data_IF_843545896713
#
_entry.id   IF_843545896713
#
_cell.length_a   1.000
_cell.length_b   1.000
_cell.length_c   1.000
_cell.angle_alpha   90.00
_cell.angle_beta   90.00
_cell.angle_gamma   90.00
#
_symmetry.space_group_name_H-M   'P 1'
#
loop_
_entity.id
_entity.type
_entity.pdbx_description
1 polymer ?
#
# COMPACT_ATOMS: atom_id res chain seq x y z
N UNK A 1 -17.59 -13.43 -11.22
CA UNK A 1 -16.68 -12.75 -10.58
C UNK A 1 -17.06 -11.00 -11.01
N UNK A 2 -17.94 -10.37 -10.62
CA UNK A 2 -17.71 -8.85 -10.44
C UNK A 2 -17.16 -8.08 -10.37
N UNK A 3 -17.04 -6.92 -11.80
CA UNK A 3 -15.86 -5.59 -11.25
C UNK A 3 -16.48 -4.58 -10.21
N UNK A 4 -17.30 -5.07 -9.48
CA UNK A 4 -17.70 -4.03 -8.32
C UNK A 4 -16.71 -3.86 -7.20
N UNK A 5 -16.07 -5.02 -7.13
CA UNK A 5 -14.93 -5.29 -5.90
C UNK A 5 -13.83 -4.65 -5.90
N UNK A 6 -13.02 -3.80 -7.13
CA UNK A 6 -11.77 -3.99 -7.26
C UNK A 6 -11.48 -2.36 -7.11
N UNK A 7 -12.37 -1.19 -6.71
CA UNK A 7 -11.54 0.09 -6.63
C UNK A 7 -13.19 1.01 -5.85
N UNK A 8 -12.53 1.01 -4.55
CA UNK A 8 -12.35 2.45 -3.49
C UNK A 8 -12.08 2.01 -2.43
N UNK A 9 -11.29 3.57 -2.03
CA UNK A 9 -11.09 3.76 -0.59
C UNK A 9 -12.63 3.56 -0.18
N UNK A 10 -13.19 2.56 0.54
CA UNK A 10 -14.03 2.74 1.36
C UNK A 10 -14.68 3.85 2.20
N UNK A 11 -15.35 4.42 2.09
CA UNK A 11 -16.01 5.50 3.21
C UNK A 11 -16.77 4.45 4.17
N UNK A 12 -16.43 4.08 4.99
CA UNK A 12 -17.17 4.00 6.00
C UNK A 12 -18.01 4.61 7.08
N UNK A 13 -19.54 4.86 6.83
CA UNK A 13 -20.74 5.17 7.31
C UNK A 13 -20.89 4.85 8.44
N UNK A 14 -20.35 5.66 9.97
CA UNK A 14 -20.62 5.46 11.15
C UNK A 14 -21.32 6.80 11.88
N UNK A 15 -22.60 6.72 12.24
CA UNK A 15 -23.17 7.69 12.86
C UNK A 15 -23.48 9.24 12.03
N UNK A 16 -23.62 9.09 10.98
CA UNK A 16 -23.94 9.77 9.86
C UNK A 16 -22.52 10.90 10.08
N UNK A 17 -21.54 10.48 10.10
CA UNK A 17 -20.15 11.01 9.51
C UNK A 17 -19.97 10.22 8.97
N UNK A 18 -19.09 11.25 7.41
CA UNK A 18 -18.68 10.43 6.48
C UNK A 18 -17.21 10.00 6.63
N UNK A 19 -16.32 8.97 6.82
CA UNK A 19 -15.01 8.71 7.44
C UNK A 19 -14.89 8.14 6.09
N UNK A 20 -13.89 8.65 5.13
CA UNK A 20 -13.08 8.11 4.26
C UNK A 20 -12.08 7.39 4.74
N UNK A 21 -12.46 6.04 4.10
CA UNK A 21 -11.28 4.71 4.87
C UNK A 21 -10.51 4.46 3.26
N UNK A 22 -9.29 5.04 3.75
CA UNK A 22 -8.02 4.38 2.88
C UNK A 22 -6.99 3.71 3.23
N UNK A 23 -6.44 3.21 2.10
CA UNK A 23 -4.92 2.48 2.51
C UNK A 23 -4.49 3.21 3.57
N UNK A 24 -4.26 4.54 3.77
CA UNK A 24 -3.45 4.58 5.32
C UNK A 24 -3.79 4.85 6.76
N UNK A 25 -5.35 4.20 6.53
CA UNK A 25 -5.76 3.97 8.15
C UNK A 25 -5.07 2.47 8.07
N UNK A 26 -4.99 1.40 6.90
CA UNK A 26 -4.52 0.61 7.24
C UNK A 26 -3.08 -0.02 7.81
N UNK A 27 -2.25 1.16 7.42
CA UNK A 27 -0.75 1.40 7.54
C UNK A 27 -0.39 2.26 8.78
N UNK A 28 0.58 1.60 9.65
CA UNK A 28 1.14 2.17 11.02
C UNK A 28 2.53 2.11 10.79
N UNK A 29 2.84 3.52 10.39
CA UNK A 29 4.48 4.00 10.33
C UNK A 29 5.02 3.62 11.38
N UNK A 30 6.56 3.02 11.34
CA UNK A 30 7.48 2.20 12.01
C UNK A 30 8.46 3.16 12.06
N UNK A 31 8.71 3.56 10.65
CA UNK A 31 9.72 4.75 10.56
C UNK A 31 9.61 6.04 9.98
N UNK A 32 9.76 7.04 10.08
CA UNK A 32 9.63 8.70 9.57
C UNK A 32 9.53 8.15 7.88
N UNK A 33 8.50 8.94 7.23
CA UNK A 33 8.50 9.48 6.05
C UNK A 33 9.79 9.59 4.84
N UNK A 34 9.74 9.25 4.02
CA UNK A 34 10.92 9.19 2.98
C UNK A 34 10.59 11.50 2.12
N UNK A 35 11.73 11.29 2.13
CA UNK A 35 11.86 12.91 1.92
C UNK A 35 11.19 13.25 0.59
N UNK A 36 10.41 13.95 0.33
CA UNK A 36 9.43 14.48 -0.42
C UNK A 36 8.21 13.67 -0.86
N UNK A 37 7.95 12.65 -0.15
CA UNK A 37 6.51 11.82 0.09
C UNK A 37 6.08 11.68 1.17
N UNK A 38 4.83 11.16 1.17
CA UNK A 38 3.69 11.00 2.58
C UNK A 38 4.09 9.75 2.84
N UNK A 39 5.12 8.73 2.40
CA UNK A 39 5.23 6.96 2.46
C UNK A 39 6.53 6.79 3.82
N UNK A 40 5.61 5.94 4.42
CA UNK A 40 6.79 6.08 5.57
C UNK A 40 8.09 5.18 5.25
N UNK A 41 9.29 5.08 5.79
CA UNK A 41 10.22 4.37 5.38
C UNK A 41 10.27 2.86 5.78
N UNK A 42 9.40 2.53 6.55
CA UNK A 42 8.93 0.98 7.20
C UNK A 42 7.37 1.43 7.55
N UNK A 43 6.95 0.38 7.75
CA UNK A 43 5.22 0.46 8.32
C UNK A 43 4.72 -1.16 8.31
N UNK A 44 4.17 -1.17 9.53
CA UNK A 44 2.92 -2.06 9.70
C UNK A 44 1.60 -2.45 8.59
N UNK A 45 1.35 -3.25 7.85
CA UNK A 45 0.50 -3.08 6.70
C UNK A 45 -0.33 -4.08 7.35
N UNK A 46 -1.82 -4.11 7.60
CA UNK A 46 -2.96 -4.53 8.13
C UNK A 46 -3.78 -4.91 6.69
N UNK A 47 -3.26 -6.70 6.08
CA UNK A 47 -3.88 -7.47 5.19
C UNK A 47 -4.33 -8.30 5.41
N UNK A 48 -5.57 -8.96 4.88
CA UNK A 48 -5.58 -10.04 4.89
C UNK A 48 -6.26 -10.66 6.11
N UNK A 49 -6.47 -9.73 7.29
CA UNK A 49 -6.68 -9.60 8.67
C UNK A 49 -5.42 -10.39 9.66
N UNK A 50 -4.58 -9.99 8.64
CA UNK A 50 -2.93 -10.34 9.05
C UNK A 50 -2.27 -9.08 9.22
N UNK A 51 -1.16 -8.94 10.26
CA UNK A 51 -0.17 -7.56 10.17
C UNK A 51 1.33 -7.80 9.60
N UNK A 52 1.65 -7.57 8.84
CA UNK A 52 2.93 -7.47 8.05
C UNK A 52 4.02 -6.21 8.12
N UNK A 53 5.31 -6.72 8.65
CA UNK A 53 5.81 -5.59 8.47
C UNK A 53 6.45 -5.17 7.14
N UNK A 54 6.43 -4.36 6.53
CA UNK A 54 6.55 -3.42 5.07
C UNK A 54 8.24 -2.90 5.17
N UNK A 55 9.18 -3.53 4.81
CA UNK A 55 10.31 -3.23 5.35
C UNK A 55 10.85 -2.64 4.07
N UNK A 56 12.16 -1.66 4.25
CA UNK A 56 12.53 -0.64 3.51
C UNK A 56 12.69 -0.23 2.17
N UNK A 57 13.17 -1.83 1.77
CA UNK A 57 13.00 -2.08 0.19
C UNK A 57 12.00 -2.26 -0.52
N UNK A 58 10.60 -2.10 -0.10
CA UNK A 58 9.02 -2.19 -0.72
C UNK A 58 9.13 -0.67 -0.77
N UNK A 59 9.15 -0.01 -0.16
CA UNK A 59 9.02 1.19 0.17
C UNK A 59 9.65 2.24 -0.33
N UNK A 60 11.29 1.95 -0.96
CA UNK A 60 11.62 2.24 -1.50
C UNK A 60 11.25 2.53 -2.92
N UNK A 61 10.74 2.07 -3.74
CA UNK A 61 9.89 1.52 -4.92
C UNK A 61 8.48 2.91 -5.12
N UNK A 62 7.97 2.52 -4.06
CA UNK A 62 6.65 3.48 -3.84
C UNK A 62 7.02 4.70 -3.73
N UNK A 63 8.22 5.18 -2.94
CA UNK A 63 8.71 6.62 -2.95
C UNK A 63 9.27 7.12 -4.07
N UNK A 64 10.29 6.24 -5.02
CA UNK A 64 10.54 6.35 -6.38
C UNK A 64 9.67 6.79 -7.40
N UNK A 65 9.01 6.30 -7.18
CA UNK A 65 7.83 6.09 -8.18
C UNK A 65 6.97 7.59 -8.03
N UNK A 66 6.63 7.71 -6.61
CA UNK A 66 5.94 9.39 -6.22
C UNK A 66 6.80 10.14 -6.42
N UNK A 67 8.57 10.03 -6.44
CA UNK A 67 9.57 11.36 -6.74
C UNK A 67 9.62 11.29 -8.21
N UNK A 68 9.36 10.03 -9.45
CA UNK A 68 9.39 9.86 -10.54
C UNK A 68 7.97 10.83 -11.43
N UNK A 69 7.06 11.08 -10.36
CA UNK A 69 5.92 11.50 -10.60
C UNK A 69 5.96 12.87 -10.66
N UNK A 70 6.45 13.62 -9.40
CA UNK A 70 6.72 14.74 -9.51
C UNK A 70 7.51 15.43 -9.87
N UNK A 71 8.96 14.97 -10.21
CA UNK A 71 9.94 15.30 -11.27
C UNK A 71 9.02 15.48 -13.11
N UNK A 72 8.17 15.03 -13.17
CA UNK A 72 7.05 14.88 -14.17
C UNK A 72 6.30 16.35 -14.28
N UNK A 73 6.56 17.52 -12.97
CA UNK A 73 5.85 17.94 -13.28
C UNK A 73 4.46 17.71 -12.78
N UNK A 74 4.04 17.19 -12.44
CA UNK A 74 2.43 15.97 -11.76
C UNK A 74 2.51 17.35 -10.27
N UNK A 75 1.43 17.73 -9.74
CA UNK A 75 0.61 18.44 -8.64
C UNK A 75 1.01 17.49 -7.32
N UNK A 76 1.41 18.03 -6.41
CA UNK A 76 1.36 17.32 -4.95
C UNK A 76 -0.17 15.95 -4.83
N UNK A 77 -0.88 16.77 -4.93
CA UNK A 77 -2.09 15.98 -4.97
C UNK A 77 -2.53 14.60 -5.86
N UNK A 78 -1.63 14.91 -7.43
CA UNK A 78 -1.97 13.62 -8.30
C UNK A 78 -0.88 12.93 -7.37
N UNK A 79 0.09 13.19 -6.74
CA UNK A 79 1.13 12.29 -6.57
C UNK A 79 0.89 11.51 -5.60
N UNK A 80 0.03 12.40 -4.51
CA UNK A 80 -0.32 11.50 -3.46
C UNK A 80 -1.46 10.47 -3.49
N UNK A 81 -2.28 10.70 -4.53
CA UNK A 81 -3.50 9.99 -4.80
C UNK A 81 -2.88 8.61 -5.61
N UNK A 82 -1.81 8.72 -7.00
CA UNK A 82 -1.14 7.67 -7.00
C UNK A 82 -0.15 6.78 -6.34
N UNK A 83 0.24 7.58 -5.38
CA UNK A 83 0.96 6.79 -4.28
C UNK A 83 -0.41 6.06 -4.04
N UNK A 84 -1.65 6.45 -2.86
CA UNK A 84 -2.56 5.47 -2.63
C UNK A 84 -3.18 4.30 -3.54
N UNK A 85 -2.87 4.58 -4.30
CA UNK A 85 -3.02 3.49 -5.46
C UNK A 85 -1.91 2.66 -5.70
N UNK A 86 -1.14 2.63 -5.39
CA UNK A 86 0.31 2.01 -5.08
C UNK A 86 0.37 1.35 -3.75
N UNK A 87 -0.21 1.76 -3.17
CA UNK A 87 0.21 1.20 -1.53
C UNK A 87 -1.51 0.42 -1.70
N UNK A 88 -2.68 0.65 -2.24
CA UNK A 88 -3.61 -0.39 -2.44
C UNK A 88 -3.71 -1.43 -3.00
N UNK A 89 -3.23 -1.33 -4.13
CA UNK A 89 -2.46 -2.19 -4.79
C UNK A 89 -1.15 -3.31 -4.58
N UNK A 90 -0.34 -2.75 -3.24
CA UNK A 90 0.47 -3.59 -2.59
C UNK A 90 -0.59 -4.16 -1.20
N UNK A 91 -1.35 -4.09 -0.91
CA UNK A 91 -2.05 -4.31 0.28
C UNK A 91 -3.34 -5.22 -0.10
N UNK A 92 -4.11 -5.48 -1.49
CA UNK A 92 -4.02 -6.49 -2.21
C UNK A 92 -3.26 -7.52 -2.65
N UNK A 93 -2.04 -7.50 -2.81
CA UNK A 93 -1.06 -7.61 -3.32
C UNK A 93 -0.53 -9.03 -2.42
N UNK A 94 -0.64 -8.33 -0.98
CA UNK A 94 -0.21 -9.03 0.13
C UNK A 94 -1.26 -9.57 1.07
N UNK A 95 -2.68 -9.27 0.92
CA UNK A 95 -3.40 -10.32 1.40
C UNK A 95 -4.20 -11.64 0.36
N UNK A 96 -4.06 -11.45 -0.99
CA UNK A 96 -3.53 -12.32 -1.81
C UNK A 96 -2.33 -13.38 -1.25
N UNK A 97 -1.63 -13.03 -1.30
CA UNK A 97 -0.26 -13.68 -0.95
C UNK A 97 -0.20 -14.36 0.13
N UNK A 98 -1.30 -13.81 1.65
CA UNK A 98 -1.48 -14.43 2.72
C UNK A 98 -2.17 -15.51 2.45
N UNK A 99 -3.51 -15.11 1.78
CA UNK A 99 -4.56 -16.29 1.70
C UNK A 99 -3.85 -17.32 0.65
N UNK A 100 -2.71 -17.48 -0.11
CA UNK A 100 -2.24 -18.49 -0.59
C UNK A 100 -1.10 -19.29 0.69
N UNK A 101 -0.94 -18.77 1.60
CA UNK A 101 -0.06 -19.80 2.87
C UNK A 101 0.87 -18.63 3.19
N UNK A 102 1.00 -17.61 2.38
CA UNK A 102 2.54 -16.67 2.21
C UNK A 102 3.93 -17.45 2.75
N UNK A 103 4.25 -17.98 1.17
CA UNK A 103 5.93 -18.70 0.83
C UNK A 103 6.76 -18.36 1.48
N UNK A 104 7.38 -18.70 2.62
CA UNK A 104 8.48 -18.06 3.38
C UNK A 104 9.78 -18.54 2.17
N UNK A 105 10.32 -16.92 2.29
CA UNK A 105 12.09 -17.29 1.38
C UNK A 105 11.88 -17.44 -0.21
N UNK A 106 10.56 -17.15 -0.56
CA UNK A 106 10.25 -17.39 -1.97
C UNK A 106 10.02 -16.22 -2.36
N UNK A 107 10.59 -15.71 -3.50
CA UNK A 107 10.12 -14.82 -4.50
C UNK A 107 8.75 -14.73 -5.45
N UNK A 108 7.38 -14.03 -4.54
CA UNK A 108 6.43 -14.50 -5.00
C UNK A 108 6.25 -12.76 -6.14
N UNK A 109 5.90 -13.26 -7.45
CA UNK A 109 5.65 -11.91 -8.44
C UNK A 109 3.82 -12.08 -8.35
N UNK A 110 3.73 -11.16 -8.27
CA UNK A 110 2.01 -10.75 -8.37
C UNK A 110 1.51 -9.25 -7.98
N UNK A 111 0.72 -9.19 -9.06
CA UNK A 111 -0.05 -7.87 -8.65
C UNK A 111 0.73 -6.54 -9.43
N UNK A 112 1.91 -7.02 -9.87
CA UNK A 112 3.51 -5.98 -10.00
C UNK A 112 4.15 -6.10 -9.53
N UNK A 113 4.32 -6.48 -7.70
CA UNK A 113 4.74 -6.55 -6.71
C UNK A 113 6.02 -7.76 -7.11
N UNK A 114 7.41 -7.70 -6.93
CA UNK A 114 8.18 -9.08 -6.60
C UNK A 114 8.15 -9.22 -4.42
N UNK A 115 7.55 -9.80 -4.20
CA UNK A 115 7.36 -10.09 -2.96
C UNK A 115 8.14 -11.62 -2.05
N UNK A 116 8.74 -10.93 -1.28
CA UNK A 116 9.50 -11.95 -0.34
C UNK A 116 9.10 -12.11 1.32
N UNK A 117 8.33 -13.36 1.56
CA UNK A 117 7.72 -13.16 2.93
C UNK A 117 9.45 -13.93 3.69
N UNK A 118 9.38 -13.24 5.16
CA UNK A 118 10.29 -13.77 6.14
C UNK A 118 9.47 -13.79 7.19
N UNK A 119 10.28 -15.02 8.39
CA UNK A 119 10.00 -14.80 9.93
C UNK A 119 10.97 -13.86 10.51
#
# INVERSE_FOLDING_TARGET
MGLKDVFAGGAAFKSGKIFTVTVWDSIEATEPTREGTAIPRSFVLKAGGETVQVHGNATEHLAGYAAGMARRGLSPEAVNLASEVQLSNLQLTVTRAIANGAPLNTLVKTGGWGLKFSQ
#
